data_IF_214441815069
#
_entry.id   IF_214441815069
#
_cell.length_a   1.000
_cell.length_b   1.000
_cell.length_c   1.000
_cell.angle_alpha   90.00
_cell.angle_beta   90.00
_cell.angle_gamma   90.00
#
_symmetry.space_group_name_H-M   'P 1'
#
loop_
_entity.id
_entity.type
_entity.pdbx_description
1 polymer ?
#
# COMPACT_ATOMS: atom_id res chain seq x y z
N UNK A 1 14.86 -20.53 1.40
CA UNK A 1 14.90 -19.93 -0.34
C UNK A 1 14.69 -17.97 0.04
N UNK A 2 15.74 -17.97 1.07
CA UNK A 2 16.28 -16.59 1.40
C UNK A 2 16.11 -15.30 0.24
N UNK A 3 14.73 -14.75 0.09
CA UNK A 3 14.15 -13.49 -0.73
C UNK A 3 14.74 -12.59 0.35
N UNK A 4 15.81 -12.19 -1.36
CA UNK A 4 16.85 -11.10 -0.45
C UNK A 4 16.00 -9.48 -0.44
N UNK A 5 15.35 -9.15 0.41
CA UNK A 5 14.57 -7.79 0.35
C UNK A 5 15.26 -6.88 -1.15
N UNK A 6 15.02 -6.71 -1.81
CA UNK A 6 15.84 -5.75 -2.59
C UNK A 6 15.06 -4.29 -2.89
N UNK A 7 15.75 -3.17 -2.00
CA UNK A 7 15.68 -2.10 -1.82
C UNK A 7 15.89 -1.21 -2.90
N UNK A 8 14.85 -0.41 -3.57
CA UNK A 8 15.34 0.18 -5.08
C UNK A 8 15.64 1.67 -4.39
N UNK A 9 16.48 2.58 -4.49
CA UNK A 9 16.59 3.77 -4.22
C UNK A 9 15.93 4.62 -5.65
N UNK A 10 14.89 5.48 -5.17
CA UNK A 10 14.62 6.14 -6.32
C UNK A 10 14.94 7.79 -6.40
N UNK A 11 15.18 7.95 -7.60
CA UNK A 11 16.24 9.25 -8.40
C UNK A 11 14.84 10.21 -8.46
N UNK A 12 14.73 11.43 -7.66
CA UNK A 12 13.73 12.00 -8.38
C UNK A 12 14.18 13.53 -9.23
N UNK A 13 12.94 13.46 -10.37
CA UNK A 13 13.55 14.49 -11.02
C UNK A 13 12.59 15.61 -10.68
N UNK A 14 14.09 16.76 -10.57
CA UNK A 14 13.70 17.96 -9.91
C UNK A 14 13.62 18.95 -11.78
N UNK A 15 12.11 19.28 -12.16
CA UNK A 15 11.61 20.01 -13.35
C UNK A 15 11.95 21.61 -12.91
N UNK A 16 13.03 21.95 -12.29
CA UNK A 16 13.62 23.50 -11.85
C UNK A 16 14.88 23.39 -12.13
N UNK A 17 15.60 22.29 -12.55
CA UNK A 17 17.00 22.38 -13.66
C UNK A 17 16.98 22.41 -14.58
N UNK A 18 16.98 23.53 -15.44
CA UNK A 18 17.63 23.78 -16.67
C UNK A 18 18.38 22.50 -17.41
N UNK A 19 18.13 21.27 -18.11
CA UNK A 19 18.93 20.98 -19.30
C UNK A 19 20.54 20.40 -19.26
N UNK A 20 20.98 20.33 -18.20
CA UNK A 20 21.94 19.03 -17.53
C UNK A 20 21.43 18.15 -17.19
N UNK A 21 20.85 16.86 -17.66
CA UNK A 21 21.42 15.61 -16.80
C UNK A 21 22.12 15.54 -15.91
N UNK A 22 22.01 15.84 -14.30
CA UNK A 22 23.68 15.17 -13.64
C UNK A 22 24.00 14.21 -14.66
N UNK A 23 25.13 13.95 -14.73
CA UNK A 23 25.98 12.36 -14.85
C UNK A 23 26.09 11.66 -13.99
N UNK A 24 25.46 11.82 -12.89
CA UNK A 24 25.59 11.31 -11.67
C UNK A 24 24.05 10.91 -11.12
N UNK A 25 23.63 9.49 -10.65
CA UNK A 25 22.47 9.70 -9.69
C UNK A 25 22.22 10.30 -8.94
N UNK A 26 21.42 11.31 -8.30
CA UNK A 26 21.57 12.20 -7.04
C UNK A 26 20.83 10.60 -6.25
N UNK A 27 21.86 10.44 -5.55
CA UNK A 27 21.04 10.04 -3.92
C UNK A 27 20.62 10.86 -3.75
N UNK A 28 18.92 10.17 -3.60
CA UNK A 28 17.79 11.18 -2.91
C UNK A 28 17.99 10.39 -1.16
N UNK A 29 18.71 9.67 -1.02
CA UNK A 29 18.18 9.20 0.20
C UNK A 29 16.92 8.58 0.36
N UNK A 30 15.88 8.72 -0.46
CA UNK A 30 14.77 7.58 -0.27
C UNK A 30 15.01 6.09 -1.16
N UNK A 31 14.68 5.38 -0.23
CA UNK A 31 14.17 3.71 -0.55
C UNK A 31 12.81 3.54 -0.95
N UNK A 32 12.27 2.82 -1.93
CA UNK A 32 11.47 1.73 -1.45
C UNK A 32 11.21 0.43 -1.84
N UNK A 33 10.43 -0.25 -1.18
CA UNK A 33 9.92 -1.60 -1.53
C UNK A 33 8.69 -1.81 -1.76
N UNK A 34 8.65 -2.71 -2.80
CA UNK A 34 6.99 -3.26 -3.00
C UNK A 34 6.81 -4.43 -2.25
N UNK A 35 5.69 -4.19 -1.51
CA UNK A 35 5.03 -5.37 -1.18
C UNK A 35 4.11 -6.15 -1.85
N UNK A 36 3.51 -5.59 -3.03
CA UNK A 36 2.94 -5.97 -3.96
C UNK A 36 2.79 -5.54 -5.11
N UNK A 37 2.24 -5.35 -6.60
CA UNK A 37 1.91 -4.84 -7.39
C UNK A 37 3.17 -4.46 -8.07
N UNK A 38 4.42 -5.21 -8.02
CA UNK A 38 5.76 -4.90 -8.68
C UNK A 38 5.89 -5.82 -10.06
N UNK A 39 5.34 -6.70 -9.64
CA UNK A 39 5.74 -8.14 -11.12
C UNK A 39 4.13 -8.57 -11.09
N UNK A 40 3.23 -7.74 -10.88
CA UNK A 40 1.67 -8.22 -11.22
C UNK A 40 0.83 -7.62 -11.19
N UNK A 41 -0.48 -7.32 -11.44
CA UNK A 41 -1.43 -6.83 -11.76
C UNK A 41 -2.16 -7.08 -10.27
N UNK A 42 -2.61 -5.61 -9.41
CA UNK A 42 -3.25 -5.62 -7.98
C UNK A 42 -2.57 -6.04 -7.25
N UNK A 43 -3.15 -6.12 -6.18
CA UNK A 43 -2.14 -6.52 -4.95
C UNK A 43 -1.47 -5.29 -4.58
N UNK A 44 -1.68 -3.94 -5.08
CA UNK A 44 -0.61 -3.12 -4.40
C UNK A 44 0.07 -2.26 -3.52
N UNK A 45 0.99 -2.06 -3.01
CA UNK A 45 1.79 -1.92 -1.80
C UNK A 45 2.94 -1.54 -1.96
N UNK A 46 3.55 -0.45 -1.94
CA UNK A 46 4.62 0.67 -1.85
C UNK A 46 5.12 1.34 -0.39
N UNK A 47 6.10 0.82 -0.03
CA UNK A 47 7.00 1.56 1.47
C UNK A 47 7.87 2.60 0.69
N UNK A 48 7.56 3.50 1.22
CA UNK A 48 8.63 4.54 1.11
C UNK A 48 9.22 4.87 2.32
N UNK A 49 10.77 4.87 2.21
CA UNK A 49 11.04 5.31 3.56
C UNK A 49 12.48 6.04 3.39
N UNK A 50 13.01 7.02 4.32
CA UNK A 50 13.59 8.15 4.20
C UNK A 50 14.98 7.85 5.08
N UNK A 51 16.04 8.45 4.91
CA UNK A 51 17.53 7.92 5.57
C UNK A 51 17.09 7.89 7.13
N UNK A 52 16.45 8.33 7.66
CA UNK A 52 16.27 8.71 9.42
C UNK A 52 15.01 7.35 9.71
N UNK A 53 14.52 6.33 8.73
CA UNK A 53 13.79 5.21 8.72
C UNK A 53 12.70 5.41 9.18
N UNK A 54 12.36 6.92 8.62
CA UNK A 54 10.80 7.20 8.44
C UNK A 54 10.06 6.58 7.39
N UNK A 55 8.79 5.55 7.63
CA UNK A 55 8.37 5.46 6.61
C UNK A 55 6.80 5.72 6.36
N UNK A 56 6.27 5.84 4.97
CA UNK A 56 5.17 6.14 4.20
C UNK A 56 4.48 4.66 3.38
N UNK A 57 3.56 4.32 4.01
CA UNK A 57 2.80 3.20 2.77
C UNK A 57 2.01 3.89 1.71
N UNK A 58 2.34 3.40 0.10
CA UNK A 58 1.27 4.02 -0.79
C UNK A 58 0.57 2.73 -1.15
N UNK A 59 -0.56 3.16 -1.27
CA UNK A 59 -1.72 1.97 -1.36
C UNK A 59 -1.07 0.44 -0.47
N UNK A 60 -2.86 -0.14 -0.39
CA UNK A 60 -2.62 -1.83 0.41
C UNK A 60 -3.34 -2.31 0.27
N UNK A 61 -3.30 -2.90 -0.80
CA UNK A 61 -4.86 -3.50 -2.11
C UNK A 61 -4.39 -5.22 -1.64
N UNK A 62 -5.42 -5.53 -2.68
CA UNK A 62 -5.63 -7.06 -2.74
C UNK A 62 -6.33 -7.48 -4.31
N UNK A 63 -5.43 -8.15 -5.29
CA UNK A 63 -5.52 -8.66 -6.12
C UNK A 63 -6.72 -9.19 -6.29
N UNK A 64 -7.80 -8.77 -7.26
CA UNK A 64 -9.21 -9.37 -7.19
C UNK A 64 -9.45 -11.38 -8.14
N UNK A 65 -8.40 -11.71 -7.39
CA UNK A 65 -8.13 -12.94 -8.62
C UNK A 65 -8.97 -14.19 -7.67
N UNK A 66 -9.12 -15.52 -8.07
CA UNK A 66 -9.99 -16.52 -7.72
C UNK A 66 -8.92 -17.95 -7.27
N UNK A 67 -7.97 -18.21 -6.59
CA UNK A 67 -8.08 -16.72 -4.63
C UNK A 67 -7.83 -15.96 -5.14
N UNK A 68 -8.14 -14.79 -4.17
CA UNK A 68 -7.31 -13.91 -4.13
C UNK A 68 -5.98 -13.57 -3.73
N UNK A 69 -4.95 -12.85 -4.27
CA UNK A 69 -4.09 -12.88 -3.69
C UNK A 69 -3.50 -11.60 -2.71
N UNK A 70 -2.92 -11.41 -1.84
CA UNK A 70 -2.53 -10.94 -1.14
C UNK A 70 -0.91 -9.74 -1.15
N UNK A 71 -0.89 -8.58 -0.89
CA UNK A 71 0.80 -8.26 -0.47
C UNK A 71 1.03 -8.81 0.39
N UNK A 72 2.61 -8.56 0.44
CA UNK A 72 3.30 -8.55 1.73
C UNK A 72 2.70 -8.03 2.88
N UNK A 73 3.11 -8.39 3.89
CA UNK A 73 3.01 -7.82 5.19
C UNK A 73 3.59 -6.70 5.45
N UNK A 74 2.90 -5.83 5.72
CA UNK A 74 3.43 -4.69 6.06
C UNK A 74 4.47 -4.24 6.60
N UNK A 75 5.86 -3.63 7.02
CA UNK A 75 6.78 -3.25 8.04
C UNK A 75 5.51 -2.22 8.67
N UNK A 76 5.86 -1.86 9.91
CA UNK A 76 5.35 -0.69 11.02
C UNK A 76 5.29 0.73 10.00
N UNK A 77 3.98 1.28 10.16
CA UNK A 77 4.02 2.83 9.36
C UNK A 77 2.96 3.29 10.24
N UNK A 78 3.60 4.48 10.21
CA UNK A 78 2.53 5.75 11.10
C UNK A 78 1.23 6.25 10.23
N UNK A 79 1.91 6.38 8.83
CA UNK A 79 0.67 6.97 7.44
C UNK A 79 0.63 6.30 6.64
N UNK A 80 -0.82 5.67 5.85
CA UNK A 80 -0.74 5.20 4.24
C UNK A 80 -1.37 6.19 3.72
N UNK A 81 -0.97 6.44 2.58
CA UNK A 81 -1.94 7.14 1.76
C UNK A 81 -2.60 6.21 0.75
N UNK A 82 -4.42 6.41 0.59
CA UNK A 82 -4.61 5.25 -0.46
C UNK A 82 -5.06 6.27 -1.47
N UNK A 83 -4.69 6.05 -2.96
CA UNK A 83 -4.50 7.00 -3.66
C UNK A 83 -6.12 6.75 -4.45
N UNK A 84 -6.82 5.67 -4.24
CA UNK A 84 -8.65 5.54 -4.90
C UNK A 84 -9.25 4.43 -4.32
N UNK A 85 -9.99 4.44 -4.38
CA UNK A 85 -11.28 3.45 -3.86
C UNK A 85 -11.58 1.62 -4.97
N UNK A 86 -10.29 1.63 -5.81
CA UNK A 86 -10.14 0.04 -6.19
C UNK A 86 -9.72 -0.84 -5.41
N UNK A 87 -10.01 -1.68 -5.03
CA UNK A 87 -9.88 -3.20 -4.30
C UNK A 87 -8.53 -3.63 -4.27
N UNK A 88 -7.66 -3.10 -5.56
CA UNK A 88 -6.20 -3.52 -5.60
C UNK A 88 -5.07 -2.48 -5.03
N UNK A 89 -5.81 -1.34 -4.41
CA UNK A 89 -5.23 -0.25 -4.48
C UNK A 89 -5.68 0.13 -2.58
N UNK A 90 -6.91 -0.28 -2.01
CA UNK A 90 -7.31 -0.20 -0.68
C UNK A 90 -7.54 -1.40 -0.07
N UNK A 91 -7.87 -2.60 -0.53
CA UNK A 91 -8.38 -4.22 -0.01
C UNK A 91 -7.64 -4.59 1.19
N UNK A 92 -6.52 -4.14 1.27
CA UNK A 92 -6.20 -4.79 2.63
C UNK A 92 -5.88 -2.99 3.67
N UNK A 93 -6.52 -1.87 3.33
CA UNK A 93 -6.14 -1.27 4.27
C UNK A 93 -6.54 -1.18 5.26
N UNK A 94 -7.86 -2.07 5.69
CA UNK A 94 -8.22 -2.05 7.23
C UNK A 94 -6.92 -2.80 8.08
N UNK A 95 -6.27 -3.35 8.04
CA UNK A 95 -5.50 -4.29 8.27
C UNK A 95 -4.51 -3.83 9.30
N UNK A 96 -4.07 -2.03 8.71
CA UNK A 96 -2.97 -1.48 9.23
C UNK A 96 -3.29 -0.54 10.81
N UNK A 97 -4.36 -0.03 10.63
CA UNK A 97 -4.83 0.68 11.63
C UNK A 97 -5.22 -0.43 12.83
N UNK A 98 -5.69 -1.60 12.50
CA UNK A 98 -5.77 -3.01 13.58
C UNK A 98 -4.14 -3.58 13.79
N UNK A 99 -3.60 -3.34 13.36
CA UNK A 99 -1.95 -3.89 13.52
C UNK A 99 -1.10 -3.21 14.37
N UNK A 100 -1.14 -1.73 13.51
CA UNK A 100 0.33 -0.75 13.86
C UNK A 100 -0.48 0.56 13.98
N UNK A 101 -1.86 0.49 14.63
CA UNK A 101 -2.72 2.49 14.36
C UNK A 101 -2.61 2.95 13.59
N UNK A 102 -1.62 2.65 12.03
CA UNK A 102 -1.88 3.42 10.90
C UNK A 102 -3.11 4.59 10.86
N UNK A 103 -2.73 5.74 10.61
CA UNK A 103 -3.49 6.56 9.91
C UNK A 103 -3.61 6.89 8.58
N UNK A 104 -4.85 6.46 8.29
CA UNK A 104 -5.28 6.58 6.75
C UNK A 104 -5.34 7.68 5.94
N UNK A 105 -4.92 8.16 4.73
CA UNK A 105 -5.15 9.68 4.55
C UNK A 105 -5.50 9.22 2.79
N UNK A 106 -6.63 10.02 1.88
CA UNK A 106 -7.08 9.60 1.13
C UNK A 106 -8.00 11.04 0.42
N UNK A 107 -8.30 11.02 -0.36
CA UNK A 107 -9.37 11.98 -0.81
C UNK A 107 -10.88 12.05 0.02
N UNK A 108 -11.42 12.51 0.09
CA UNK A 108 -13.30 12.54 0.69
C UNK A 108 -13.90 11.50 0.22
N UNK A 109 -13.51 11.77 -1.41
CA UNK A 109 -14.47 10.41 -2.23
C UNK A 109 -14.03 9.46 -1.82
N UNK A 110 -13.04 9.10 -2.01
CA UNK A 110 -11.45 8.01 -1.43
C UNK A 110 -12.50 6.98 -0.35
N UNK A 111 -12.71 7.88 0.67
CA UNK A 111 -13.28 7.54 2.26
C UNK A 111 -14.52 6.95 2.14
N UNK A 112 -15.08 7.93 1.59
CA UNK A 112 -16.71 7.70 1.60
C UNK A 112 -17.23 6.53 0.18
N UNK A 113 -16.23 6.20 -0.56
CA UNK A 113 -16.50 4.79 -1.15
C UNK A 113 -15.67 3.57 -0.40
N UNK A 114 -14.66 3.85 0.54
CA UNK A 114 -13.69 2.61 0.84
C UNK A 114 -14.76 1.77 1.87
N UNK A 115 -15.69 2.19 2.51
CA UNK A 115 -16.45 1.65 3.68
C UNK A 115 -17.24 0.92 3.00
N UNK A 116 -18.18 0.83 2.10
CA UNK A 116 -18.84 0.04 1.27
C UNK A 116 -17.89 -1.18 0.38
N UNK A 117 -16.49 -0.48 -0.11
CA UNK A 117 -15.83 -1.46 -0.76
C UNK A 117 -15.20 -2.49 0.25
N UNK A 118 -14.44 -2.48 1.21
CA UNK A 118 -14.10 -3.21 2.62
C UNK A 118 -15.59 -4.14 2.82
N UNK A 119 -16.41 -3.85 3.34
CA UNK A 119 -18.07 -4.30 3.21
C UNK A 119 -18.27 -5.53 2.39
N UNK A 120 -17.95 -5.38 0.85
CA UNK A 120 -18.23 -5.71 -0.29
C UNK A 120 -16.81 -6.81 0.22
N UNK A 121 -15.82 -6.51 0.09
CA UNK A 121 -14.60 -7.52 0.08
C UNK A 121 -14.83 -8.49 1.41
N UNK A 122 -15.48 -8.12 2.26
CA UNK A 122 -15.62 -8.68 3.45
C UNK A 122 -17.15 -9.71 3.48
N UNK A 123 -17.96 -9.33 2.54
CA UNK A 123 -19.06 -10.32 2.43
C UNK A 123 -18.69 -11.15 0.99
N UNK A 124 -17.62 -10.92 0.28
CA UNK A 124 -17.29 -11.64 -0.89
C UNK A 124 -16.35 -13.44 -0.16
N UNK A 125 -15.53 -12.87 0.75
CA UNK A 125 -14.64 -14.00 1.60
C UNK A 125 -15.91 -14.54 2.24
N UNK A 126 -16.62 -14.13 2.69
CA UNK A 126 -17.60 -15.12 3.57
C UNK A 126 -18.31 -16.00 2.58
N UNK A 127 -18.83 -15.50 1.27
CA UNK A 127 -19.55 -16.41 0.56
C UNK A 127 -18.51 -17.29 -0.01
N UNK A 128 -17.13 -16.94 -0.71
CA UNK A 128 -16.03 -17.58 -1.16
C UNK A 128 -15.58 -18.60 -0.51
N UNK A 129 -15.64 -18.30 0.74
CA UNK A 129 -14.76 -18.90 1.94
C UNK A 129 -13.21 -19.27 1.67
N UNK A 130 -12.68 -17.73 1.34
CA UNK A 130 -11.13 -17.74 1.50
C UNK A 130 -11.09 -16.83 2.64
N UNK A 131 -9.83 -17.21 3.55
CA UNK A 131 -9.54 -16.42 4.57
C UNK A 131 -9.37 -14.54 4.18
N UNK A 132 -9.65 -13.49 4.97
CA UNK A 132 -9.08 -11.95 4.56
C UNK A 132 -8.55 -11.57 5.80
N UNK A 133 -7.49 -11.48 5.57
CA UNK A 133 -6.31 -10.74 6.66
C UNK A 133 -6.89 -10.31 7.71
N UNK A 134 -8.14 -9.30 7.39
CA UNK A 134 -8.38 -8.77 8.73
C UNK A 134 -9.95 -8.95 8.78
N UNK A 135 -10.79 -8.51 9.52
CA UNK A 135 -12.39 -8.93 9.99
C UNK A 135 -13.19 -7.71 9.88
N UNK A 136 -14.37 -7.26 10.61
CA UNK A 136 -15.13 -6.31 10.10
C UNK A 136 -15.13 -5.19 10.76
N UNK A 137 -14.62 -5.59 12.53
CA UNK A 137 -14.14 -4.36 13.47
C UNK A 137 -13.52 -3.51 12.78
N UNK A 138 -12.17 -4.31 11.80
CA UNK A 138 -10.55 -3.22 11.08
C UNK A 138 -11.32 -2.35 10.32
N UNK A 139 -12.90 -2.19 9.83
CA UNK A 139 -12.94 -1.77 8.81
C UNK A 139 -13.42 -0.40 10.26
N UNK A 140 -14.59 -0.64 11.07
CA UNK A 140 -14.13 0.73 11.79
C UNK A 140 -13.40 1.79 12.00
N UNK A 141 -12.18 0.37 12.83
CA UNK A 141 -10.59 1.54 13.16
C UNK A 141 -10.30 2.09 11.56
N UNK A 142 -10.38 1.72 10.29
CA UNK A 142 -10.12 2.86 9.29
C UNK A 142 -10.38 4.02 8.89
N UNK A 143 -11.71 4.16 9.49
CA UNK A 143 -12.89 5.15 8.94
C UNK A 143 -12.03 5.86 9.82
#
# INVERSE_FOLDING_TARGET
MTISDSWYSMVFYNPGRTTDYPDEPVNSGYRYHYLGGGNEVGNVGIVLEDETSNRLLLDYGIAPTSPPKYPKESPPVKNAIITHSHVDHLGMAPWLPANYNTNLHGTKLTSEISHMMWNDCYKISSIEKYPLPWDKRDIDLAM
#
